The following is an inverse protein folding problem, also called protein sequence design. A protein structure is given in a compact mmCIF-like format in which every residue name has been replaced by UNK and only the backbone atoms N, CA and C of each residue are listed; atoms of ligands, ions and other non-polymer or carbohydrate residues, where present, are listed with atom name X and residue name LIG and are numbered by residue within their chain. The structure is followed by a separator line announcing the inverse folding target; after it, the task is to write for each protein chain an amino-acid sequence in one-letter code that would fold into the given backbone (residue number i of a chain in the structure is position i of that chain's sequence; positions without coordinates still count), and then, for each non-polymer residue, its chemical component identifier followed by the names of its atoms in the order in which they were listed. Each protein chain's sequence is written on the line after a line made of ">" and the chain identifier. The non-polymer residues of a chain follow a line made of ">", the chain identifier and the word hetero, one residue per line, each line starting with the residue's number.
data_IF_066134799584
#
_entry.id   IF_066134799584
#
_cell.length_a   1.000
_cell.length_b   1.000
_cell.length_c   1.000
_cell.angle_alpha   90.00
_cell.angle_beta   90.00
_cell.angle_gamma   90.00
#
_symmetry.space_group_name_H-M   'P 1'
#
loop_
_entity.id
_entity.type
_entity.pdbx_description
1 polymer ?
#
# COMPACT_ATOMS: atom_id res chain seq x y z
N UNK A 1 23.52 -16.32 -24.67
CA UNK A 1 22.78 -15.04 -24.70
C UNK A 1 22.06 -14.65 -23.57
N UNK A 2 23.02 -13.72 -23.17
CA UNK A 2 22.64 -12.59 -21.91
C UNK A 2 21.58 -11.91 -22.35
N UNK A 3 20.62 -11.81 -21.23
CA UNK A 3 19.66 -11.43 -21.25
C UNK A 3 20.11 -9.88 -20.43
N UNK A 4 20.52 -8.83 -21.33
CA UNK A 4 20.59 -7.37 -20.30
C UNK A 4 19.29 -7.22 -19.98
N UNK A 5 19.36 -6.69 -18.57
CA UNK A 5 18.00 -6.01 -17.38
C UNK A 5 17.37 -4.58 -18.52
N UNK A 6 16.32 -5.07 -18.76
CA UNK A 6 15.22 -3.95 -19.30
C UNK A 6 15.75 -2.44 -18.54
N UNK A 7 16.72 -1.76 -18.72
CA UNK A 7 16.50 0.12 -18.15
C UNK A 7 15.91 0.99 -18.22
N UNK A 8 14.40 0.38 -18.98
CA UNK A 8 13.03 1.39 -19.17
C UNK A 8 12.41 0.63 -18.60
N UNK A 9 12.12 1.64 -17.16
CA UNK A 9 11.35 1.44 -15.83
C UNK A 9 10.24 1.16 -15.85
N UNK A 10 9.77 0.11 -17.32
CA UNK A 10 8.66 -0.48 -17.10
C UNK A 10 8.37 -1.47 -16.35
N UNK A 11 7.58 -1.14 -15.00
CA UNK A 11 6.97 -2.33 -14.10
C UNK A 11 5.78 -3.18 -15.33
N UNK A 12 6.04 -4.50 -15.22
CA UNK A 12 5.43 -5.81 -15.47
C UNK A 12 4.60 -5.47 -14.32
N UNK A 13 3.30 -5.89 -14.43
CA UNK A 13 2.52 -5.82 -13.17
C UNK A 13 1.46 -7.04 -13.44
N UNK A 14 2.44 -7.97 -12.57
CA UNK A 14 1.41 -9.46 -12.46
C UNK A 14 0.00 -8.82 -11.70
N UNK A 15 -0.51 -8.83 -12.06
CA UNK A 15 -2.46 -8.85 -11.35
C UNK A 15 -2.69 -9.71 -10.99
N UNK A 16 -2.54 -10.73 -11.39
CA UNK A 16 -2.60 -12.05 -10.32
C UNK A 16 -2.11 -12.43 -9.08
N UNK A 17 -0.53 -11.56 -8.45
CA UNK A 17 -0.56 -11.19 -7.51
C UNK A 17 -1.04 -10.07 -6.84
N UNK A 18 -1.79 -9.05 -7.44
CA UNK A 18 -2.33 -7.95 -6.46
C UNK A 18 -3.26 -8.24 -5.75
N UNK A 19 -3.74 -9.34 -5.35
CA UNK A 19 -4.16 -10.06 -3.96
C UNK A 19 -3.64 -9.77 -3.02
N UNK A 20 -2.24 -10.36 -2.76
CA UNK A 20 -1.29 -10.71 -2.34
C UNK A 20 -0.61 -9.14 -2.01
N UNK A 21 -0.18 -8.43 -2.56
CA UNK A 21 0.42 -6.99 -2.78
C UNK A 21 -0.64 -6.28 -1.74
N UNK A 22 -2.28 -6.32 -2.20
CA UNK A 22 -3.14 -5.34 -1.66
C UNK A 22 -3.23 -6.39 0.31
N UNK A 23 -3.03 -7.27 0.52
CA UNK A 23 -3.15 -7.92 1.38
C UNK A 23 -2.12 -7.05 2.36
N UNK A 24 -0.74 -7.81 1.90
CA UNK A 24 0.37 -7.26 2.74
C UNK A 24 0.24 -6.12 2.78
N UNK A 25 0.17 -4.40 2.11
CA UNK A 25 -0.38 -3.70 2.04
C UNK A 25 -1.36 -2.81 3.46
N UNK A 26 -2.56 -3.66 3.24
CA UNK A 26 -3.41 -3.51 4.73
C UNK A 26 -2.36 -3.87 5.66
N UNK A 27 -1.94 -4.73 5.82
CA UNK A 27 -1.44 -5.95 7.02
C UNK A 27 -0.46 -4.14 7.52
N UNK A 28 0.74 -3.97 6.78
CA UNK A 28 1.65 -2.97 6.77
C UNK A 28 0.84 -1.50 7.33
N UNK A 29 0.03 -1.42 6.93
CA UNK A 29 -0.89 -0.03 7.04
C UNK A 29 -1.46 -0.03 8.54
N UNK A 30 -1.92 -1.09 8.88
CA UNK A 30 -2.24 -1.62 10.61
C UNK A 30 -1.30 -1.53 11.43
N UNK A 31 -0.21 -1.85 11.08
CA UNK A 31 1.42 -2.23 11.58
C UNK A 31 1.82 -0.52 12.19
N UNK A 32 1.56 0.11 10.92
CA UNK A 32 1.81 1.44 11.21
C UNK A 32 0.62 2.55 11.48
N UNK A 33 -0.35 2.27 11.47
CA UNK A 33 -1.27 3.17 12.29
C UNK A 33 -1.30 2.66 13.89
N UNK A 34 -1.02 1.10 14.11
CA UNK A 34 -1.06 0.96 15.67
C UNK A 34 0.20 1.41 16.27
N UNK A 35 1.62 1.41 15.42
CA UNK A 35 2.74 2.35 16.00
C UNK A 35 2.61 3.88 16.32
N UNK A 36 1.55 4.46 15.05
CA UNK A 36 1.49 6.36 15.08
C UNK A 36 0.64 6.24 16.50
N UNK A 37 -0.50 5.34 17.04
CA UNK A 37 -1.02 5.47 18.28
C UNK A 37 -0.31 5.08 19.44
N UNK A 38 0.41 4.07 19.43
CA UNK A 38 1.40 4.32 20.19
C UNK A 38 2.81 5.21 20.94
N UNK A 39 2.88 6.14 19.20
CA UNK A 39 3.78 6.99 19.99
C UNK A 39 2.69 8.11 20.36
N UNK A 40 1.71 8.14 19.55
CA UNK A 40 0.54 9.52 20.63
C UNK A 40 0.50 9.18 22.06
N UNK A 41 0.44 8.24 22.62
CA UNK A 41 0.04 7.33 24.00
C UNK A 41 1.89 7.90 24.85
N UNK A 42 2.73 7.77 24.47
CA UNK A 42 3.95 7.80 24.61
C UNK A 42 4.14 9.40 25.10
N UNK A 43 3.71 10.29 23.76
CA UNK A 43 3.76 11.35 23.55
C UNK A 43 3.30 12.52 24.86
N UNK A 44 1.64 11.56 25.63
CA UNK A 44 0.95 12.13 26.32
C UNK A 44 1.12 11.91 27.96
N UNK A 45 2.44 10.89 28.11
CA UNK A 45 2.85 10.66 29.12
C UNK A 45 3.53 11.68 30.48
N UNK A 46 2.49 11.44 31.41
CA UNK A 46 2.43 12.43 32.50
C UNK A 46 3.93 12.37 33.20
N UNK A 47 5.20 13.38 32.73
CA UNK A 47 6.48 13.47 33.31
C UNK A 47 6.60 14.63 34.20
N UNK A 48 5.57 15.53 34.99
CA UNK A 48 6.07 16.30 35.93
C UNK A 48 6.34 15.92 37.21
N UNK A 49 6.82 14.88 37.08
CA UNK A 49 7.27 14.18 38.61
C UNK A 49 9.34 14.32 38.89
N UNK A 50 9.23 15.04 37.41
CA UNK A 50 10.68 14.84 37.51
C UNK A 50 11.36 16.04 37.43
N UNK A 51 10.60 17.17 38.02
CA UNK A 51 10.99 18.38 38.88
C UNK A 51 11.54 19.13 37.61
N UNK A 52 12.16 20.60 38.27
CA UNK A 52 12.81 21.52 37.24
C UNK A 52 13.23 21.28 35.79
N UNK A 53 14.33 20.01 36.55
CA UNK A 53 15.38 19.54 35.59
C UNK A 53 14.55 18.85 34.48
N UNK A 54 13.35 18.20 34.86
CA UNK A 54 12.24 17.37 33.55
C UNK A 54 11.61 18.01 32.56
N UNK A 55 11.55 19.45 32.97
CA UNK A 55 10.38 20.22 32.05
C UNK A 55 10.99 19.90 30.87
N UNK A 56 11.84 20.70 30.45
CA UNK A 56 12.85 21.11 29.34
C UNK A 56 13.19 19.32 28.31
N UNK A 57 12.82 17.99 29.41
CA UNK A 57 13.24 17.14 28.92
C UNK A 57 11.77 16.26 28.45
N UNK A 58 10.55 16.75 29.16
CA UNK A 58 9.20 16.85 28.76
C UNK A 58 8.09 17.16 27.74
N UNK A 59 8.97 18.07 27.42
CA UNK A 59 8.97 19.40 26.24
C UNK A 59 9.39 18.45 24.81
N UNK A 60 10.93 18.25 25.26
CA UNK A 60 11.55 17.41 24.24
C UNK A 60 11.00 15.91 23.75
N UNK A 61 10.66 15.37 24.66
CA UNK A 61 9.75 13.84 24.78
C UNK A 61 8.76 14.14 24.07
N UNK A 62 7.60 15.15 24.48
CA UNK A 62 6.52 15.28 23.65
C UNK A 62 6.38 15.27 22.33
N UNK A 63 7.35 16.43 21.91
CA UNK A 63 7.82 16.91 20.59
C UNK A 63 8.26 15.43 19.94
N UNK A 64 9.08 14.70 20.28
CA UNK A 64 10.01 13.93 19.53
C UNK A 64 8.76 12.32 19.30
N UNK A 65 8.21 12.20 20.16
CA UNK A 65 7.32 11.24 19.83
C UNK A 65 5.80 11.82 18.94
N UNK A 66 6.01 13.27 19.56
CA UNK A 66 4.40 13.70 18.34
C UNK A 66 4.93 13.84 17.03
N UNK A 67 6.28 13.84 16.73
CA UNK A 67 6.77 14.12 15.72
C UNK A 67 6.56 12.61 14.62
N UNK A 68 7.22 11.89 16.03
CA UNK A 68 7.03 9.98 15.30
C UNK A 68 5.84 9.84 14.83
N UNK A 69 5.14 9.88 15.96
CA UNK A 69 3.27 9.25 15.08
C UNK A 69 2.65 10.20 14.34
N UNK A 70 3.35 11.31 14.05
CA UNK A 70 2.83 12.18 12.77
C UNK A 70 3.13 11.30 11.35
N UNK A 71 4.86 10.87 11.31
CA UNK A 71 5.58 10.58 10.38
C UNK A 71 5.02 9.03 9.95
N UNK A 72 4.87 8.10 10.98
CA UNK A 72 4.45 6.56 11.24
C UNK A 72 2.94 6.98 10.52
N UNK A 73 1.98 7.49 10.88
CA UNK A 73 0.45 7.75 10.64
C UNK A 73 0.42 8.37 8.95
N UNK A 74 1.71 9.25 8.52
CA UNK A 74 1.46 9.29 7.27
C UNK A 74 1.78 8.20 6.46
N UNK A 75 2.85 7.66 6.52
CA UNK A 75 3.28 6.23 6.14
C UNK A 75 2.40 5.18 5.86
N UNK A 76 1.32 5.06 7.38
CA UNK A 76 0.23 4.04 7.35
C UNK A 76 -1.02 4.42 6.05
N UNK A 77 -1.38 5.66 6.08
CA UNK A 77 -2.14 6.44 4.79
C UNK A 77 -1.90 5.87 3.20
N UNK A 78 -0.37 6.32 3.28
CA UNK A 78 0.37 6.28 1.94
C UNK A 78 0.32 4.76 1.43
N UNK A 79 0.44 3.73 2.38
CA UNK A 79 0.99 2.52 2.74
C UNK A 79 -0.47 1.49 2.46
N UNK A 80 -1.66 2.00 3.12
CA UNK A 80 -3.03 1.80 2.83
C UNK A 80 -3.24 2.54 1.28
N UNK A 81 -3.15 3.59 0.60
CA UNK A 81 -3.41 4.32 -0.47
C UNK A 81 -2.75 3.71 -1.60
N UNK A 82 -1.91 2.93 -1.56
CA UNK A 82 -1.00 2.25 -2.34
C UNK A 82 -1.17 0.78 -2.62
N UNK A 83 -2.15 0.42 -1.58
CA UNK A 83 -3.10 -0.87 -1.48
C UNK A 83 -4.12 -1.20 -2.55
N UNK A 84 -5.15 0.26 -2.20
CA UNK A 84 -6.31 0.56 -2.80
C UNK A 84 -5.67 0.66 -4.20
N UNK A 85 -5.01 1.66 -4.65
CA UNK A 85 -4.51 1.40 -6.03
C UNK A 85 -4.00 0.11 -6.65
N UNK A 86 -3.10 -0.30 -6.07
CA UNK A 86 -3.32 -1.84 -6.60
C UNK A 86 -4.45 -2.93 -6.70
N UNK A 87 -4.93 -3.03 -5.71
CA UNK A 87 -6.48 -3.36 -6.04
C UNK A 87 -7.11 -3.04 -7.74
N UNK A 88 -7.21 -1.68 -7.60
CA UNK A 88 -8.31 -0.73 -8.65
C UNK A 88 -7.58 -1.42 -9.73
N UNK A 89 -6.22 -0.99 -9.91
CA UNK A 89 -5.27 -1.77 -11.02
C UNK A 89 -5.85 -3.26 -11.61
N UNK A 90 -5.62 -3.86 -10.62
CA UNK A 90 -6.29 -5.94 -10.70
C UNK A 90 -7.73 -6.13 -10.78
N UNK A 91 -8.31 -5.50 -10.78
CA UNK A 91 -9.82 -5.36 -11.16
C UNK A 91 -10.10 -4.98 -12.18
N UNK A 92 -9.33 -4.13 -12.82
CA UNK A 92 -9.17 -3.01 -14.44
C UNK A 92 -8.44 -4.30 -14.86
N UNK A 93 -7.54 -4.68 -14.90
CA UNK A 93 -6.77 -5.76 -15.59
C UNK A 93 -7.27 -6.98 -15.96
N UNK A 94 -8.00 -7.81 -14.66
CA UNK A 94 -8.82 -8.77 -14.50
C UNK A 94 -10.76 -8.83 -15.16
N UNK A 95 -10.83 -7.59 -15.72
CA UNK A 95 -11.99 -6.85 -16.37
C UNK A 95 -11.64 -7.52 -18.14
N UNK A 96 -10.61 -6.61 -18.21
CA UNK A 96 -10.01 -6.20 -19.60
C UNK A 96 -9.93 -8.01 -20.12
N UNK A 97 -8.80 -8.67 -19.33
CA UNK A 97 -8.93 -9.69 -19.96
C UNK A 97 -9.92 -10.44 -20.59
N UNK A 98 -10.97 -10.65 -19.37
CA UNK A 98 -12.52 -11.31 -19.61
C UNK A 98 -13.30 -10.98 -20.74
N UNK A 99 -12.83 -9.62 -20.72
CA UNK A 99 -13.50 -9.19 -22.32
C UNK A 99 -13.00 -9.59 -23.42
N UNK A 100 -11.46 -9.20 -23.25
CA UNK A 100 -10.72 -9.66 -24.71
C UNK A 100 -11.15 -11.16 -25.07
N UNK A 101 -10.71 -12.05 -23.75
CA UNK A 101 -11.54 -13.57 -24.14
C UNK A 101 -12.38 -13.94 -24.73
N UNK A 102 -13.74 -12.96 -24.17
CA UNK A 102 -15.14 -13.53 -24.63
C UNK A 102 -15.15 -12.69 -26.29
N UNK A 103 -14.61 -11.72 -26.36
CA UNK A 103 -14.79 -10.73 -27.96
C UNK A 103 -13.89 -12.25 -28.76
N UNK A 104 -12.58 -12.76 -28.72
CA UNK A 104 -12.01 -13.83 -29.18
C UNK A 104 -12.60 -15.07 -29.47
N UNK A 105 -13.67 -15.53 -28.46
CA UNK A 105 -14.65 -16.40 -28.07
C UNK A 105 -15.43 -16.24 -29.06
N UNK A 106 -16.05 -15.42 -29.17
CA UNK A 106 -17.46 -14.68 -30.14
C UNK A 106 -16.75 -14.48 -31.65
N UNK A 107 -15.51 -14.12 -31.84
CA UNK A 107 -14.55 -14.17 -33.06
C UNK A 107 -14.80 -15.59 -33.72
N UNK A 108 -14.57 -16.24 -33.21
CA UNK A 108 -13.99 -17.39 -33.17
C UNK A 108 -15.17 -18.29 -33.71
N UNK A 109 -16.33 -18.29 -33.13
CA UNK A 109 -17.32 -18.63 -33.44
C UNK A 109 -18.11 -18.34 -34.68
N UNK A 110 -18.14 -16.90 -34.88
CA UNK A 110 -18.73 -16.05 -36.30
C UNK A 110 -17.58 -16.79 -37.55
N UNK A 111 -16.65 -16.84 -37.24
CA UNK A 111 -15.56 -17.58 -38.69
C UNK A 111 -16.08 -18.89 -39.00
N UNK A 112 -16.18 -19.68 -37.43
CA UNK A 112 -16.76 -21.67 -37.47
C UNK A 112 -17.81 -21.65 -38.60
N UNK A 113 -18.78 -20.42 -38.31
CA UNK A 113 -20.36 -20.47 -38.55
C UNK A 113 -19.85 -20.35 -40.29
N UNK A 114 -18.91 -19.72 -40.76
CA UNK A 114 -19.16 -19.04 -42.50
C UNK A 114 -18.36 -20.24 -42.64
N UNK A 115 -17.26 -20.95 -42.33
CA UNK A 115 -16.69 -21.93 -43.20
C UNK A 115 -17.84 -23.17 -42.97
N UNK A 116 -18.77 -23.38 -43.14
CA UNK A 116 -19.91 -24.21 -43.33
C UNK A 116 -21.22 -23.99 -43.85
#
# INVERSE_FOLDING_TARGET
>A
MSNSPNTSGEVVFDYTASAAYTAAAAQAAELLSAASGGAARAAAFDLSGLGALGEDFAVAWAAAWGNLGKTVGTAAVLTDAYGQAVKAWGEVMAATDAHNAGAIGAAVADTTVREV
#
